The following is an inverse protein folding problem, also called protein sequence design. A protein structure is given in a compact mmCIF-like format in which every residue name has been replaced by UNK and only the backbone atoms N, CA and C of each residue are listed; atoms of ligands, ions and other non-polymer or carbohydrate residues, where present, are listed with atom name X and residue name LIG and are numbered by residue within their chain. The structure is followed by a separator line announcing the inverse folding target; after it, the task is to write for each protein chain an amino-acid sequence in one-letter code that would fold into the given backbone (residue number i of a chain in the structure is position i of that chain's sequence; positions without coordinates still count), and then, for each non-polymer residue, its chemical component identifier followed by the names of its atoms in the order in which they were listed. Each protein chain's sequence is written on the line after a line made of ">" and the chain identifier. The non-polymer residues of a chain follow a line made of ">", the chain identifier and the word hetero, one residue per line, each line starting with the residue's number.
data_IF_294531320124
#
_entry.id   IF_294531320124
#
_cell.length_a   1.000
_cell.length_b   1.000
_cell.length_c   1.000
_cell.angle_alpha   90.00
_cell.angle_beta   90.00
_cell.angle_gamma   90.00
#
_symmetry.space_group_name_H-M   'P 1'
#
loop_
_entity.id
_entity.type
_entity.pdbx_description
1 polymer ?
#
# COMPACT_ATOMS: atom_id res chain seq x y z
N UNK A 1 -3.71 20.74 -6.12
CA UNK A 1 -4.02 20.30 -7.37
C UNK A 1 -3.05 18.68 -7.41
N UNK A 2 -3.31 17.93 -6.84
CA UNK A 2 -2.22 16.56 -6.85
C UNK A 2 -2.22 15.92 -8.23
N UNK A 3 -0.70 15.18 -8.23
CA UNK A 3 -1.05 14.54 -9.87
C UNK A 3 -0.05 13.47 -9.52
N UNK A 4 -0.41 12.08 -10.10
CA UNK A 4 0.77 11.02 -10.47
C UNK A 4 1.29 10.83 -11.54
N UNK A 5 2.81 10.84 -11.06
CA UNK A 5 3.67 10.95 -12.45
C UNK A 5 4.41 9.24 -12.38
N UNK A 6 4.93 9.38 -13.49
CA UNK A 6 5.58 7.91 -13.20
C UNK A 6 7.13 8.60 -13.87
N UNK A 7 8.48 8.13 -13.10
CA UNK A 7 9.89 7.97 -13.40
C UNK A 7 10.04 6.67 -13.71
N UNK A 8 11.30 6.44 -14.33
CA UNK A 8 12.30 5.66 -15.02
C UNK A 8 13.42 5.80 -14.48
N UNK A 9 14.20 4.29 -14.30
CA UNK A 9 15.41 4.03 -14.23
C UNK A 9 16.18 2.67 -14.38
N UNK A 10 17.40 2.67 -15.37
CA UNK A 10 18.25 1.71 -15.21
C UNK A 10 18.31 0.85 -14.47
N UNK A 11 18.63 1.38 -12.71
CA UNK A 11 19.20 1.49 -11.23
C UNK A 11 18.22 1.17 -10.20
N UNK A 12 17.81 0.84 -9.37
CA UNK A 12 17.31 1.10 -8.70
C UNK A 12 17.37 2.08 -7.50
N UNK A 13 18.39 2.59 -7.40
CA UNK A 13 19.10 3.79 -6.94
C UNK A 13 19.24 5.32 -7.66
N UNK A 14 18.20 5.07 -9.00
CA UNK A 14 18.30 6.01 -9.61
C UNK A 14 19.89 6.38 -10.68
N UNK A 15 19.83 7.04 -11.33
CA UNK A 15 18.78 8.47 -11.43
C UNK A 15 17.61 8.16 -12.06
N UNK A 16 16.45 8.77 -11.84
CA UNK A 16 15.27 8.91 -12.05
C UNK A 16 14.87 9.58 -12.78
N UNK A 17 14.51 9.58 -13.82
CA UNK A 17 13.82 10.71 -14.49
C UNK A 17 12.29 10.23 -15.43
N UNK A 18 11.67 11.97 -15.28
CA UNK A 18 10.49 11.78 -15.88
C UNK A 18 10.23 11.56 -17.13
N UNK A 19 9.50 10.10 -17.36
CA UNK A 19 8.81 9.50 -18.43
C UNK A 19 7.89 9.70 -19.14
N UNK A 20 7.40 11.16 -18.53
CA UNK A 20 5.78 11.63 -19.76
C UNK A 20 6.24 12.83 -19.84
N UNK A 21 6.80 13.60 -18.73
CA UNK A 21 6.66 15.20 -18.64
C UNK A 21 5.93 15.89 -18.34
N UNK A 22 4.98 15.24 -17.72
CA UNK A 22 3.13 15.34 -16.96
C UNK A 22 2.75 14.28 -16.31
N UNK A 23 1.78 14.73 -15.79
CA UNK A 23 1.37 13.52 -14.76
C UNK A 23 0.24 12.42 -15.50
N UNK A 24 0.55 11.28 -15.51
CA UNK A 24 -0.20 10.24 -15.76
C UNK A 24 -2.01 10.05 -15.35
N UNK A 25 -1.83 10.98 -14.03
CA UNK A 25 -3.43 10.97 -13.64
C UNK A 25 -2.98 12.56 -12.49
N UNK A 26 -3.83 13.74 -13.68
CA UNK A 26 -3.95 14.62 -12.30
C UNK A 26 -5.29 15.27 -12.08
N UNK A 27 -6.13 14.40 -12.02
CA UNK A 27 -7.49 15.21 -11.52
C UNK A 27 -8.39 13.64 -10.79
N UNK A 28 -9.14 14.69 -9.87
CA UNK A 28 -10.17 13.62 -9.13
C UNK A 28 -11.02 12.71 -10.07
N UNK A 29 -11.08 11.30 -9.70
CA UNK A 29 -12.01 10.31 -10.47
C UNK A 29 -12.62 10.55 -9.60
N UNK A 30 -13.84 9.57 -9.42
CA UNK A 30 -15.27 9.54 -8.31
C UNK A 30 -14.80 9.69 -6.99
N UNK A 31 -14.24 11.25 -7.05
CA UNK A 31 -14.15 11.55 -5.16
C UNK A 31 -12.18 11.36 -5.07
N UNK A 32 -11.83 10.37 -5.49
CA UNK A 32 -10.30 9.98 -5.24
C UNK A 32 -9.57 11.14 -5.78
N UNK A 33 -8.89 11.76 -4.47
CA UNK A 33 -7.30 12.39 -5.30
C UNK A 33 -6.35 11.32 -5.86
N UNK A 34 -5.88 11.77 -7.02
CA UNK A 34 -4.37 11.52 -7.43
C UNK A 34 -3.21 11.22 -6.61
N UNK A 35 -3.02 10.92 -5.08
CA UNK A 35 -2.12 10.40 -4.44
C UNK A 35 -1.99 8.71 -3.80
N UNK A 36 -1.04 8.63 -3.35
CA UNK A 36 -0.46 7.01 -2.75
C UNK A 36 -0.76 6.31 -3.48
N UNK A 37 -0.29 6.08 -4.86
CA UNK A 37 -0.19 5.30 -5.92
C UNK A 37 0.32 3.83 -5.11
N UNK A 38 -0.19 2.71 -5.28
CA UNK A 38 0.21 1.25 -5.77
C UNK A 38 0.30 0.40 -7.15
N UNK A 39 1.08 0.44 -7.41
CA UNK A 39 1.61 -0.45 -8.71
C UNK A 39 1.51 -2.19 -8.25
N UNK A 40 0.31 -3.08 -8.63
CA UNK A 40 0.42 -4.52 -8.42
C UNK A 40 0.55 -5.21 -9.50
N UNK A 41 1.24 -6.01 -10.09
CA UNK A 41 1.21 -6.98 -10.94
C UNK A 41 0.75 -8.22 -10.89
N UNK A 42 -0.42 -8.74 -11.64
CA UNK A 42 -1.30 -9.80 -11.02
C UNK A 42 -0.68 -11.30 -11.92
N UNK A 43 -0.61 -12.26 -11.34
CA UNK A 43 -0.45 -13.30 -11.67
C UNK A 43 -0.51 -13.40 -13.63
N UNK A 44 -1.87 -13.36 -14.23
CA UNK A 44 -1.92 -12.78 -15.60
C UNK A 44 -0.99 -12.34 -16.51
N UNK A 45 -0.27 -11.05 -15.68
CA UNK A 45 0.62 -10.60 -16.11
C UNK A 45 0.26 -9.36 -16.10
N UNK A 46 -1.02 -8.40 -16.01
CA UNK A 46 -1.44 -7.20 -16.11
C UNK A 46 -1.19 -6.98 -14.62
N UNK A 47 -0.70 -5.28 -15.19
CA UNK A 47 -0.86 -3.99 -13.87
C UNK A 47 -2.30 -3.44 -13.78
N UNK A 48 -1.86 -3.38 -12.16
CA UNK A 48 -3.11 -2.61 -11.61
C UNK A 48 -2.91 -1.58 -10.97
N UNK A 49 -2.83 -0.69 -11.21
CA UNK A 49 -2.70 0.30 -10.01
C UNK A 49 -4.06 1.19 -9.47
N UNK A 50 -3.71 1.36 -7.86
CA UNK A 50 -4.32 1.14 -6.97
C UNK A 50 -4.59 2.93 -6.42
N UNK A 51 -5.15 4.04 -6.06
CA UNK A 51 -4.47 5.40 -5.68
C UNK A 51 -6.11 6.19 -4.96
N UNK A 52 -5.67 6.74 -4.04
CA UNK A 52 -6.63 7.95 -4.04
C UNK A 52 -6.83 8.13 -2.26
N UNK A 53 -7.39 9.19 -2.04
CA UNK A 53 -7.27 9.80 -0.60
C UNK A 53 -8.77 10.46 -0.16
N UNK A 54 -8.87 10.75 0.68
CA UNK A 54 -10.22 11.53 0.87
C UNK A 54 -11.21 10.76 1.06
N UNK A 55 -11.13 9.48 1.41
CA UNK A 55 -12.17 8.34 1.64
C UNK A 55 -12.43 7.66 0.29
N UNK A 56 -11.98 8.45 -0.64
CA UNK A 56 -12.18 7.27 -2.50
C UNK A 56 -10.72 6.87 -2.37
N UNK A 57 -11.09 5.68 -3.35
CA UNK A 57 -10.06 4.46 -3.96
C UNK A 57 -10.62 4.05 -5.23
N UNK A 58 -9.46 4.45 -6.37
CA UNK A 58 -9.74 3.90 -7.49
C UNK A 58 -8.56 3.13 -8.21
N UNK A 59 -8.98 1.80 -9.22
CA UNK A 59 -8.22 1.58 -9.57
C UNK A 59 -8.33 1.09 -11.07
N UNK A 60 -7.22 1.13 -11.90
CA UNK A 60 -6.80 1.30 -13.16
C UNK A 60 -6.03 0.12 -13.89
N UNK A 61 -5.99 0.29 -15.13
CA UNK A 61 -5.39 -1.26 -15.83
C UNK A 61 -4.42 0.04 -16.37
N UNK A 62 -3.05 -0.80 -16.13
CA UNK A 62 -2.01 -0.08 -16.91
C UNK A 62 -1.45 -0.54 -18.17
N UNK A 63 -1.01 -0.02 -19.31
CA UNK A 63 -0.16 -0.84 -20.02
C UNK A 63 1.00 -1.47 -19.79
N UNK A 64 1.50 -2.58 -20.63
CA UNK A 64 2.48 -3.15 -20.19
C UNK A 64 4.06 -2.33 -19.96
N UNK A 65 4.10 -1.03 -20.71
CA UNK A 65 5.12 -0.06 -20.31
C UNK A 65 4.85 1.01 -19.17
N UNK A 66 3.89 0.29 -18.28
CA UNK A 66 3.58 1.15 -17.32
C UNK A 66 3.36 2.96 -17.58
N UNK A 67 3.50 3.11 -18.62
CA UNK A 67 3.51 4.24 -19.43
C UNK A 67 2.36 5.44 -19.73
N UNK A 68 0.95 4.20 -19.61
CA UNK A 68 -0.17 4.59 -19.59
C UNK A 68 -1.04 3.99 -18.86
N UNK A 69 -2.80 4.55 -18.65
CA UNK A 69 -3.92 3.96 -18.03
C UNK A 69 -4.35 2.99 -19.22
N UNK A 70 -4.72 1.77 -19.40
CA UNK A 70 -5.84 1.08 -20.56
C UNK A 70 -7.27 0.83 -20.19
N UNK A 71 -7.80 0.43 -20.74
CA UNK A 71 -9.83 0.34 -20.51
C UNK A 71 -9.81 -1.11 -19.89
N UNK A 72 -10.55 -1.24 -19.07
CA UNK A 72 -11.32 -2.62 -18.82
C UNK A 72 -11.70 -3.23 -20.07
N UNK A 73 -12.54 -4.72 -19.91
CA UNK A 73 -12.78 -5.09 -20.91
C UNK A 73 -14.69 -4.71 -21.04
N UNK A 74 -14.79 -3.86 -19.99
CA UNK A 74 -16.01 -3.20 -19.98
C UNK A 74 -15.91 -1.93 -20.73
N UNK A 75 -15.02 -1.32 -21.27
CA UNK A 75 -14.61 0.13 -21.75
C UNK A 75 -14.15 1.27 -20.59
N UNK A 76 -14.52 0.67 -19.68
CA UNK A 76 -14.21 1.66 -18.42
C UNK A 76 -12.94 1.64 -18.42
N UNK A 77 -12.54 3.46 -17.48
CA UNK A 77 -11.04 3.73 -17.53
C UNK A 77 -10.69 3.15 -16.12
N UNK A 78 -11.71 3.74 -15.15
CA UNK A 78 -11.15 3.99 -13.69
C UNK A 78 -12.13 3.21 -12.73
N UNK A 79 -12.16 2.04 -12.02
CA UNK A 79 -13.26 1.18 -11.30
C UNK A 79 -13.17 2.01 -9.90
N UNK A 80 -13.87 2.37 -9.63
CA UNK A 80 -13.97 2.80 -7.29
C UNK A 80 -14.21 1.07 -6.84
N UNK A 81 -13.32 1.51 -5.32
CA UNK A 81 -12.87 0.25 -5.57
C UNK A 81 -12.74 0.08 -3.49
N UNK A 82 -13.58 1.40 -3.30
CA UNK A 82 -13.20 2.02 -1.91
C UNK A 82 -13.85 0.77 -0.51
N UNK A 83 -12.86 0.54 0.12
CA UNK A 83 -13.31 -0.26 1.53
C UNK A 83 -14.09 0.98 2.51
N UNK A 84 -14.96 0.30 3.87
CA UNK A 84 -15.29 0.96 4.48
C UNK A 84 -13.90 1.36 5.42
N UNK A 85 -14.44 3.01 5.81
CA UNK A 85 -13.63 3.50 6.70
C UNK A 85 -11.59 3.79 5.67
N UNK A 86 -11.97 3.66 4.56
CA UNK A 86 -10.98 4.25 3.57
C UNK A 86 -10.33 5.96 3.87
N UNK A 87 -8.95 6.19 4.23
CA UNK A 87 -8.83 7.29 3.95
C UNK A 87 -7.97 7.78 2.99
N UNK A 88 -6.40 6.51 3.06
CA UNK A 88 -5.40 6.69 2.10
C UNK A 88 -4.68 5.32 1.80
N UNK A 89 -3.43 5.59 1.25
CA UNK A 89 -2.18 4.40 1.33
C UNK A 89 -2.88 2.78 0.94
N UNK A 90 -3.38 2.74 -0.52
CA UNK A 90 -3.85 1.47 -0.99
C UNK A 90 -2.50 0.70 -0.92
N UNK A 91 -2.53 -0.40 -0.38
CA UNK A 91 -1.69 -1.53 -1.10
C UNK A 91 -2.23 -2.83 -1.69
N UNK A 92 -1.64 -4.13 -2.51
CA UNK A 92 -2.34 -4.84 -2.63
C UNK A 92 -1.39 -5.97 -2.63
N UNK A 93 -1.81 -6.93 -1.62
CA UNK A 93 -0.40 -8.31 -1.75
C UNK A 93 -1.84 -9.25 -2.17
N UNK A 94 -0.55 -10.44 -2.81
CA UNK A 94 -1.25 -11.57 -3.46
C UNK A 94 -0.65 -12.98 -2.60
N UNK A 95 -1.38 -13.77 -2.02
CA UNK A 95 -0.82 -14.66 -1.43
C UNK A 95 -1.77 -16.06 -1.18
N UNK A 96 -1.30 -16.91 -1.61
CA UNK A 96 -2.03 -18.23 -1.54
C UNK A 96 -3.57 -18.24 -2.58
N UNK A 97 -3.10 -17.38 -3.40
CA UNK A 97 -4.28 -16.92 -4.40
C UNK A 97 -5.24 -16.19 -4.12
N UNK A 98 -5.21 -15.30 -3.12
CA UNK A 98 -6.33 -14.66 -2.34
C UNK A 98 -5.59 -13.42 -2.53
N UNK A 99 -6.43 -12.15 -2.71
CA UNK A 99 -5.52 -10.68 -2.46
C UNK A 99 -6.03 -9.98 -1.23
N UNK A 100 -4.52 -9.36 -0.65
CA UNK A 100 -4.99 -8.71 0.30
C UNK A 100 -4.45 -7.09 0.50
N UNK A 101 -5.98 -6.66 0.42
CA UNK A 101 -6.21 -4.96 -0.01
C UNK A 101 -6.11 -4.58 1.15
N UNK A 102 -5.30 -3.56 1.57
CA UNK A 102 -4.87 -2.62 3.03
C UNK A 102 -4.72 -1.52 2.57
N UNK A 103 -5.11 -0.52 3.57
CA UNK A 103 -4.83 1.01 3.58
C UNK A 103 -4.90 1.67 4.64
N UNK A 104 -4.77 2.85 4.69
CA UNK A 104 -4.93 3.61 5.94
C UNK A 104 -6.48 3.96 6.41
N UNK A 105 -6.40 3.92 8.00
CA UNK A 105 -7.71 4.57 8.44
C UNK A 105 -7.47 5.71 9.32
N UNK A 106 -8.15 6.42 9.51
CA UNK A 106 -8.16 7.75 10.86
C UNK A 106 -7.45 8.88 10.06
N UNK A 107 -7.14 9.97 10.82
CA UNK A 107 -6.56 11.21 10.46
C UNK A 107 -4.95 10.54 10.78
N UNK A 108 -4.10 11.06 9.68
CA UNK A 108 -2.27 11.06 9.66
C UNK A 108 -1.75 11.23 10.87
N UNK A 109 -2.40 12.39 11.52
CA UNK A 109 -1.94 12.71 13.09
C UNK A 109 -2.50 12.71 14.15
N UNK A 110 -3.95 12.01 13.71
CA UNK A 110 -4.91 11.68 15.14
C UNK A 110 -4.19 10.37 15.22
N UNK A 111 -4.64 10.16 16.64
CA UNK A 111 -4.82 8.53 17.57
C UNK A 111 -5.02 7.25 17.25
N UNK A 112 -5.72 7.83 15.61
CA UNK A 112 -6.68 6.61 14.96
C UNK A 112 -6.25 6.29 13.92
N UNK A 113 -5.36 7.04 13.64
CA UNK A 113 -4.21 6.27 12.32
C UNK A 113 -3.83 4.63 12.21
N UNK A 114 -3.92 3.94 11.75
CA UNK A 114 -3.65 2.86 11.49
C UNK A 114 -3.88 1.79 9.76
N UNK A 115 -4.03 0.53 10.08
CA UNK A 115 -3.49 0.13 8.69
C UNK A 115 -4.78 -0.93 8.86
N UNK A 116 -5.61 -1.04 8.30
CA UNK A 116 -6.49 -2.49 7.91
C UNK A 116 -6.12 -3.22 6.71
N UNK A 117 -6.84 -4.13 6.22
CA UNK A 117 -7.29 -4.76 5.36
C UNK A 117 -8.72 -5.69 5.22
N UNK A 118 -8.61 -6.25 3.85
CA UNK A 118 -9.77 -6.99 3.46
C UNK A 118 -9.13 -8.44 2.63
N UNK A 119 -9.98 -8.92 2.38
CA UNK A 119 -9.08 -10.48 1.50
C UNK A 119 -10.17 -10.51 0.89
N UNK A 120 -10.01 -10.68 -0.69
CA UNK A 120 -10.70 -10.87 -1.84
C UNK A 120 -10.04 -12.02 -2.33
N UNK A 121 -10.84 -12.66 -3.33
CA UNK A 121 -10.40 -13.87 -4.38
C UNK A 121 -10.75 -12.84 -5.98
N UNK A 122 -10.26 -11.74 -5.80
CA UNK A 122 -10.56 -11.06 -7.15
C UNK A 122 -9.96 -9.87 -7.12
N UNK A 123 -8.86 -8.85 -7.67
CA UNK A 123 -7.90 -7.96 -7.52
C UNK A 123 -9.27 -6.30 -7.58
N UNK A 124 -10.42 -7.45 -7.82
CA UNK A 124 -11.50 -5.91 -8.26
C UNK A 124 -12.30 -5.97 -6.69
N UNK A 125 -12.02 -6.76 -6.01
CA UNK A 125 -12.85 -7.13 -4.67
C UNK A 125 -13.90 -7.85 -4.81
N UNK A 126 -15.10 -7.69 -3.68
CA UNK A 126 -15.19 -6.53 -3.09
C UNK A 126 -14.33 -6.87 -1.51
N UNK A 127 -14.13 -5.39 -1.04
CA UNK A 127 -12.94 -5.92 -0.15
C UNK A 127 -13.81 -5.18 1.43
N UNK A 128 -14.52 -6.52 1.90
CA UNK A 128 -14.86 -6.07 3.22
C UNK A 128 -13.43 -5.82 4.43
N UNK A 129 -13.67 -4.91 5.12
CA UNK A 129 -13.13 -5.07 5.97
C UNK A 129 -12.60 -5.95 7.07
N UNK A 130 -11.87 -6.79 7.18
CA UNK A 130 -11.50 -8.07 7.71
C UNK A 130 -11.03 -7.82 9.42
N UNK A 131 -10.14 -6.72 9.49
CA UNK A 131 -9.35 -6.04 10.73
C UNK A 131 -7.77 -4.88 10.62
N UNK A 132 -7.78 -4.88 11.69
CA UNK A 132 -6.42 -3.96 11.84
C UNK A 132 -5.24 -4.65 11.78
N UNK A 133 -3.90 -4.42 11.01
CA UNK A 133 -2.83 -4.71 10.39
C UNK A 133 -1.56 -3.84 11.96
N UNK A 134 -1.74 -3.02 11.59
CA UNK A 134 -1.28 -1.97 12.42
C UNK A 134 -1.77 -1.05 13.24
N UNK A 135 -1.16 -0.25 14.42
CA UNK A 135 -2.13 0.50 14.93
C UNK A 135 -0.95 1.20 16.11
N UNK A 136 -1.10 2.41 16.29
CA UNK A 136 -0.16 3.05 17.35
C UNK A 136 0.10 2.47 18.71
N UNK A 137 1.11 2.28 19.31
CA UNK A 137 1.58 1.78 20.67
C UNK A 137 2.17 2.70 21.84
N UNK A 138 1.16 3.54 22.39
CA UNK A 138 1.72 4.50 23.26
C UNK A 138 2.87 4.90 23.76
N UNK A 139 3.52 3.52 23.92
CA UNK A 139 4.92 3.49 24.53
C UNK A 139 6.32 2.94 23.68
N UNK A 140 5.79 3.20 22.56
CA UNK A 140 6.50 2.79 21.21
C UNK A 140 6.58 4.22 20.67
N UNK A 141 5.55 4.23 19.89
CA UNK A 141 5.43 5.17 18.90
C UNK A 141 3.91 5.35 18.51
N UNK A 142 3.47 6.62 17.91
CA UNK A 142 1.97 7.03 17.16
C UNK A 142 2.11 7.30 15.88
N UNK A 143 0.81 7.60 15.10
CA UNK A 143 0.47 8.16 13.54
C UNK A 143 1.30 6.80 12.35
N UNK A 144 1.32 5.50 13.11
CA UNK A 144 1.51 4.55 12.06
C UNK A 144 0.54 4.10 11.05
N UNK A 145 0.36 4.70 9.97
CA UNK A 145 -1.37 3.61 8.95
C UNK A 145 -0.70 4.17 7.47
N UNK A 146 0.92 4.60 7.13
CA UNK A 146 1.08 4.34 5.61
C UNK A 146 2.31 3.58 5.35
N UNK A 147 1.90 2.34 4.77
CA UNK A 147 2.94 0.84 4.86
C UNK A 147 3.46 -0.12 3.46
N UNK A 148 3.87 -0.64 3.46
CA UNK A 148 4.38 -1.61 2.61
C UNK A 148 4.86 -2.95 2.80
N UNK A 149 4.83 -4.17 1.95
CA UNK A 149 4.83 -5.25 2.86
C UNK A 149 5.83 -5.53 1.46
N UNK A 150 6.87 -6.57 2.06
CA UNK A 150 7.86 -7.31 1.29
C UNK A 150 7.59 -9.10 1.99
N UNK A 151 8.41 -9.71 0.74
CA UNK A 151 8.60 -10.89 0.65
C UNK A 151 9.97 -11.13 1.13
N UNK A 152 10.29 -11.88 2.35
CA UNK A 152 11.73 -12.32 2.79
C UNK A 152 12.29 -13.41 1.86
N UNK A 153 13.15 -14.14 2.33
CA UNK A 153 13.74 -15.42 1.18
C UNK A 153 13.05 -16.71 1.99
N UNK A 154 12.56 -16.98 3.32
CA UNK A 154 11.84 -18.07 3.40
C UNK A 154 10.39 -18.04 2.74
N UNK A 155 9.85 -19.28 2.26
CA UNK A 155 8.39 -19.64 1.36
C UNK A 155 7.42 -18.30 1.88
N UNK A 156 7.59 -18.19 3.60
CA UNK A 156 5.79 -17.76 3.75
C UNK A 156 6.60 -16.40 4.88
N UNK A 157 8.02 -15.71 4.50
CA UNK A 157 8.44 -14.89 5.29
C UNK A 157 7.79 -13.46 4.78
N UNK A 158 7.49 -12.94 5.44
CA UNK A 158 6.87 -11.24 5.47
C UNK A 158 7.25 -10.67 6.27
N UNK A 159 7.68 -9.20 5.69
CA UNK A 159 7.55 -7.79 6.56
C UNK A 159 6.86 -6.69 6.37
N UNK A 160 6.50 -5.90 6.89
CA UNK A 160 5.65 -4.45 7.00
C UNK A 160 6.73 -3.76 7.22
N UNK A 161 7.18 -2.69 6.28
CA UNK A 161 7.65 -1.79 6.22
C UNK A 161 6.67 -0.62 6.21
N UNK A 162 6.68 0.71 7.47
CA UNK A 162 6.00 1.56 7.52
C UNK A 162 6.34 2.87 8.41
N UNK A 163 5.78 3.87 8.36
CA UNK A 163 6.53 5.55 9.39
C UNK A 163 5.41 4.77 10.52
N UNK A 164 6.30 5.82 11.56
CA UNK A 164 5.36 6.42 12.89
C UNK A 164 6.31 7.47 12.99
N UNK A 165 5.42 8.23 14.28
CA UNK A 165 6.36 9.33 15.10
C UNK A 165 7.12 8.68 16.17
N UNK A 166 7.88 9.50 16.32
CA UNK A 166 8.39 8.90 17.75
C UNK A 166 7.82 9.72 18.92
N UNK A 167 8.04 8.62 19.82
CA UNK A 167 7.99 9.55 21.20
C UNK A 167 7.63 10.89 21.67
N UNK A 168 6.90 11.70 22.29
CA UNK A 168 7.10 13.30 22.38
C UNK A 168 7.32 14.41 21.14
N UNK A 169 7.57 13.26 19.58
CA UNK A 169 7.36 14.27 18.49
C UNK A 169 5.98 15.22 18.39
N UNK A 170 6.17 16.41 18.11
CA UNK A 170 4.89 17.18 18.07
C UNK A 170 4.87 18.02 16.71
N UNK A 171 5.59 18.02 16.10
CA UNK A 171 5.86 17.87 14.35
C UNK A 171 5.38 16.92 13.75
N UNK A 172 3.85 16.90 13.05
CA UNK A 172 3.34 15.72 12.56
C UNK A 172 4.64 14.94 11.19
N UNK A 173 5.47 16.21 10.97
CA UNK A 173 5.96 15.62 9.67
C UNK A 173 7.20 14.84 9.70
N UNK A 174 7.03 14.67 11.78
CA UNK A 174 8.39 14.24 12.27
C UNK A 174 8.01 12.69 12.68
N UNK A 175 8.46 12.05 10.68
CA UNK A 175 8.34 10.78 10.77
C UNK A 175 9.57 9.67 10.51
N UNK A 176 9.18 8.60 11.22
CA UNK A 176 10.93 7.84 10.74
C UNK A 176 10.47 6.43 10.50
N UNK A 177 11.12 5.82 9.14
CA UNK A 177 10.83 4.40 8.86
C UNK A 177 11.11 3.43 10.03
N UNK A 178 10.31 2.27 9.51
CA UNK A 178 10.40 1.32 10.44
C UNK A 178 10.16 0.44 9.97
N UNK A 179 10.32 -1.38 10.34
CA UNK A 179 10.44 -2.49 9.87
C UNK A 179 10.53 -3.82 10.75
N UNK A 180 8.83 -4.37 10.81
CA UNK A 180 8.64 -5.11 11.38
C UNK A 180 8.31 -6.95 10.82
N UNK A 181 8.13 -7.70 11.44
CA UNK A 181 7.35 -8.88 11.38
C UNK A 181 5.67 -9.39 10.91
N UNK A 182 5.60 -9.33 9.86
CA UNK A 182 4.16 -9.68 9.73
C UNK A 182 3.64 -11.24 9.20
N UNK A 183 2.60 -11.93 9.99
CA UNK A 183 2.28 -13.03 10.38
C UNK A 183 1.16 -13.24 9.49
N UNK A 184 0.75 -14.81 9.19
CA UNK A 184 -0.73 -15.35 9.05
C UNK A 184 -1.48 -16.17 9.40
N UNK A 185 -2.05 -15.97 10.34
CA UNK A 185 -2.56 -17.46 11.04
C UNK A 185 -2.94 -18.61 9.89
N UNK A 186 -3.60 -19.52 10.74
CA UNK A 186 -3.80 -20.58 10.06
C UNK A 186 -5.31 -20.50 9.05
N UNK A 187 -6.03 -19.35 9.26
CA UNK A 187 -7.11 -19.09 8.35
C UNK A 187 -6.81 -18.28 7.47
N UNK A 188 -5.34 -18.36 7.22
CA UNK A 188 -4.94 -17.05 6.14
C UNK A 188 -5.21 -15.38 6.63
N UNK A 189 -5.24 -15.31 7.88
CA UNK A 189 -5.97 -13.46 8.54
C UNK A 189 -4.44 -13.18 8.56
N UNK A 190 -4.36 -11.89 8.38
CA UNK A 190 -3.12 -11.14 9.44
C UNK A 190 -3.39 -11.03 10.34
N UNK A 191 -2.14 -11.19 11.49
CA UNK A 191 -2.12 -11.17 12.67
C UNK A 191 -1.32 -9.43 13.19
N UNK A 192 -2.22 -9.35 13.77
CA UNK A 192 -1.95 -7.70 14.31
C UNK A 192 -0.35 -7.68 14.64
N UNK A 193 0.65 -6.34 13.56
CA UNK A 193 2.04 -6.18 13.74
C UNK A 193 2.38 -5.55 15.20
N UNK A 194 2.88 -6.07 16.22
CA UNK A 194 3.48 -5.49 17.34
C UNK A 194 5.01 -4.76 16.37
N UNK A 195 4.79 -3.49 16.98
CA UNK A 195 6.00 -2.69 16.92
C UNK A 195 6.77 -3.00 17.52
N UNK A 196 8.22 -2.72 17.33
CA UNK A 196 9.71 -2.65 17.86
C UNK A 196 10.51 -1.58 18.07
N UNK A 197 11.25 -1.55 18.98
CA UNK A 197 12.63 -0.51 18.91
C UNK A 197 13.61 -1.02 18.14
N UNK A 198 13.74 -2.40 17.77
CA UNK A 198 15.36 -3.48 17.63
C UNK A 198 14.50 -3.07 15.97
N UNK A 199 13.64 -3.37 15.68
CA UNK A 199 12.86 -3.53 14.22
C UNK A 199 13.42 -5.55 14.14
N UNK A 200 13.74 -5.95 12.73
CA UNK A 200 13.96 -7.49 12.18
C UNK A 200 15.32 -7.85 12.51
N UNK A 201 15.66 -9.15 12.89
CA UNK A 201 17.02 -9.88 12.14
C UNK A 201 17.40 -9.91 10.94
N UNK A 202 18.69 -9.05 10.40
CA UNK A 202 18.67 -9.87 8.72
C UNK A 202 18.30 -11.24 8.65
N UNK A 203 17.58 -10.97 7.33
CA UNK A 203 17.30 -12.23 6.66
C UNK A 203 18.39 -12.16 5.58
N UNK A 204 19.48 -12.38 5.28
CA UNK A 204 20.43 -12.99 3.86
C UNK A 204 19.33 -13.43 3.20
N UNK A 205 19.75 -12.59 1.31
CA UNK A 205 19.20 -13.77 0.46
C UNK A 205 20.25 -14.93 0.01
N UNK A 206 19.78 -15.96 0.20
CA UNK A 206 20.59 -17.31 -0.18
C UNK A 206 20.20 -17.64 -1.42
N UNK A 207 21.56 -17.34 -2.35
CA UNK A 207 21.82 -17.40 -3.34
C UNK A 207 22.09 -18.92 -3.80
N UNK A 208 20.86 -18.95 -4.42
CA UNK A 208 21.07 -20.75 -4.93
C UNK A 208 21.70 -20.97 -6.31
#
# INVERSE_FOLDING_TARGET
>A
MGGIGVAVADNPAGPFKDALGKPLIDKFVNGAQPIDQFVFKDDDGQYYMYYGGWGHCNMVKLAPDLLSIVPFDDGTMYKEVTPENYTEGPFMLKRNGKYYFMWSEGAWVGPDYCVAYAIADSPFGPFERVGKILQRDPTIGTGAGHHSVVKGSGEDEWYIIYHRHPLGETDGNGRVTCIDRMYFNEEGKIEPVKMTYEGVIASPLIHK
#
